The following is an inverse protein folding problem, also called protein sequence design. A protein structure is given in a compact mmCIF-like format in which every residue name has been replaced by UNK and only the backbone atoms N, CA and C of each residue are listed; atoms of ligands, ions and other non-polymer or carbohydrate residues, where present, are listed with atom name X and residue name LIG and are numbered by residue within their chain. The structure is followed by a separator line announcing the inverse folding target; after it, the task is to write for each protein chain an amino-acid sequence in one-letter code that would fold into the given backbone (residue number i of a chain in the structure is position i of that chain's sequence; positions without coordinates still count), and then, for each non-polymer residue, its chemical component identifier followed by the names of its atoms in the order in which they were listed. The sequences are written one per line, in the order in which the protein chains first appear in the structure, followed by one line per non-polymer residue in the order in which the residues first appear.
data_IF_510219401838
#
_entry.id   IF_510219401838
#
_cell.length_a   1.000
_cell.length_b   1.000
_cell.length_c   1.000
_cell.angle_alpha   90.00
_cell.angle_beta   90.00
_cell.angle_gamma   90.00
#
_symmetry.space_group_name_H-M   'P 1'
#
loop_
_entity.id
_entity.type
_entity.pdbx_description
1 polymer ?
#
# COMPACT_ATOMS: atom_id res chain seq x y z
N UNK A 1 -14.13 4.77 -29.44
CA UNK A 1 -13.16 4.31 -28.36
C UNK A 1 -13.15 4.27 -26.76
N UNK A 2 -13.20 2.64 -26.73
CA UNK A 2 -13.55 2.56 -25.27
C UNK A 2 -12.13 3.54 -24.63
N UNK A 3 -11.88 4.48 -23.76
CA UNK A 3 -10.84 5.03 -22.80
C UNK A 3 -10.47 3.77 -22.34
N UNK A 4 -9.10 3.64 -22.49
CA UNK A 4 -8.16 2.84 -21.90
C UNK A 4 -8.12 3.20 -20.56
N UNK A 5 -8.61 2.06 -19.21
CA UNK A 5 -8.77 2.43 -18.22
C UNK A 5 -7.63 2.98 -17.25
N UNK A 6 -7.70 4.28 -16.67
CA UNK A 6 -6.49 5.28 -15.82
C UNK A 6 -7.23 4.18 -14.50
N UNK A 7 -6.04 2.65 -14.15
CA UNK A 7 -6.36 2.14 -13.17
C UNK A 7 -4.58 0.94 -13.09
N UNK A 8 -4.44 0.45 -12.04
CA UNK A 8 -3.91 -0.36 -11.54
C UNK A 8 -4.72 -1.80 -11.79
N UNK A 9 -4.70 -2.86 -12.82
CA UNK A 9 -5.11 -3.67 -12.25
C UNK A 9 -4.43 -4.85 -12.17
N UNK A 10 -3.21 -4.85 -11.21
CA UNK A 10 -2.58 -6.11 -10.82
C UNK A 10 -1.35 -5.95 -9.24
N UNK A 11 -1.37 -6.31 -8.57
CA UNK A 11 -0.52 -5.72 -7.23
C UNK A 11 0.07 -7.19 -6.92
N UNK A 12 1.37 -6.67 -6.94
CA UNK A 12 2.22 -8.27 -6.87
C UNK A 12 3.61 -7.63 -5.72
N UNK A 13 3.80 -8.39 -4.53
CA UNK A 13 4.54 -8.31 -3.62
C UNK A 13 6.09 -8.58 -3.83
N UNK A 14 6.96 -8.17 -3.55
CA UNK A 14 8.18 -8.90 -3.95
C UNK A 14 8.25 -10.15 -2.26
N UNK A 15 9.29 -11.01 -2.61
CA UNK A 15 9.37 -11.60 -1.02
C UNK A 15 9.83 -10.55 -0.17
N UNK A 16 10.57 -9.76 -0.07
CA UNK A 16 11.05 -8.90 1.18
C UNK A 16 10.06 -8.38 1.91
N UNK A 17 8.88 -8.20 1.40
CA UNK A 17 7.47 -8.06 1.70
C UNK A 17 6.61 -8.84 2.23
N UNK A 18 7.36 -10.25 1.73
CA UNK A 18 6.12 -10.80 2.47
C UNK A 18 5.85 -11.28 3.65
N UNK A 19 4.17 -11.38 3.99
CA UNK A 19 3.93 -11.71 5.38
C UNK A 19 4.30 -13.04 5.92
N UNK A 20 4.93 -13.21 7.27
CA UNK A 20 5.03 -14.16 8.12
C UNK A 20 4.18 -14.81 9.14
N UNK A 21 2.86 -14.28 8.60
CA UNK A 21 1.44 -14.18 9.73
C UNK A 21 0.81 -14.50 8.94
N UNK A 22 -0.44 -15.78 8.36
CA UNK A 22 -1.94 -15.66 8.40
C UNK A 22 -2.51 -14.65 8.30
N UNK A 23 -2.50 -14.02 9.67
CA UNK A 23 -3.78 -12.51 9.80
C UNK A 23 -3.17 -11.53 9.00
N UNK A 24 -1.77 -11.08 9.17
CA UNK A 24 -1.23 -9.92 8.32
C UNK A 24 -0.93 -10.25 6.32
N UNK A 25 -1.18 -11.67 5.93
CA UNK A 25 -1.53 -12.07 5.10
C UNK A 25 -2.53 -11.77 4.47
N UNK A 26 -3.78 -11.87 5.36
CA UNK A 26 -4.75 -11.90 5.16
C UNK A 26 -5.30 -9.76 5.01
N UNK A 27 -4.98 -9.32 6.18
CA UNK A 27 -4.60 -7.69 5.80
C UNK A 27 -4.03 -7.60 4.38
N UNK A 28 -3.16 -7.69 4.40
CA UNK A 28 -2.77 -7.86 2.66
C UNK A 28 -3.13 -8.01 1.81
N UNK A 29 -4.18 -9.23 1.61
CA UNK A 29 -4.87 -9.50 0.54
C UNK A 29 -6.47 -8.52 0.63
N UNK A 30 -6.75 -8.24 1.26
CA UNK A 30 -7.87 -7.05 1.60
C UNK A 30 -7.19 -5.79 1.40
N UNK A 31 -5.75 -5.59 1.69
CA UNK A 31 -5.52 -4.16 1.24
C UNK A 31 -5.39 -4.27 -0.26
N UNK A 32 -4.91 -5.21 -0.75
CA UNK A 32 -4.65 -5.31 -2.28
C UNK A 32 -6.22 -5.62 -3.21
N UNK A 33 -6.93 -6.08 -2.50
CA UNK A 33 -8.46 -6.68 -3.22
C UNK A 33 -9.08 -4.36 -2.99
N UNK A 34 -9.01 -4.38 -2.18
CA UNK A 34 -10.04 -2.58 -1.91
C UNK A 34 -8.87 -1.70 -2.91
N UNK A 35 -7.86 -1.63 -3.49
CA UNK A 35 -6.62 -0.76 -3.90
C UNK A 35 -7.31 -1.27 -5.57
N UNK A 36 -7.33 -2.59 -5.86
CA UNK A 36 -7.78 -3.17 -6.87
C UNK A 36 -9.17 -2.28 -7.30
N UNK A 37 -9.91 -2.48 -6.48
CA UNK A 37 -11.50 -2.21 -6.79
C UNK A 37 -11.43 -0.71 -7.13
N UNK A 38 -10.88 0.36 -6.16
CA UNK A 38 -11.21 1.29 -5.90
C UNK A 38 -10.17 2.83 -6.67
N UNK A 39 -8.82 1.97 -7.10
CA UNK A 39 -8.03 3.02 -7.48
C UNK A 39 -8.38 3.78 -8.77
N UNK A 40 -7.74 4.53 -9.05
CA UNK A 40 -7.33 5.71 -10.66
C UNK A 40 -5.83 5.64 -10.17
N UNK A 41 -4.84 5.84 -11.23
CA UNK A 41 -3.92 5.92 -11.48
C UNK A 41 -3.69 6.15 -12.88
N UNK A 42 -2.85 6.96 -13.05
CA UNK A 42 -2.45 7.86 -13.96
C UNK A 42 -0.87 8.24 -14.08
N UNK A 43 -0.23 7.66 -14.84
CA UNK A 43 1.28 7.62 -14.91
C UNK A 43 1.81 8.76 -15.86
N UNK A 44 2.36 9.76 -15.17
CA UNK A 44 2.69 11.11 -16.11
C UNK A 44 2.95 10.54 -17.59
N UNK A 45 2.30 11.23 -18.67
CA UNK A 45 3.02 10.73 -19.89
C UNK A 45 2.59 9.39 -21.07
N UNK A 46 1.65 9.09 -20.44
CA UNK A 46 0.81 8.04 -20.51
C UNK A 46 -0.53 7.99 -21.03
N UNK A 47 -1.34 7.72 -22.30
CA UNK A 47 -2.48 7.46 -22.49
C UNK A 47 -3.48 6.54 -22.42
N UNK A 48 -2.91 5.59 -21.58
CA UNK A 48 -3.64 4.67 -21.39
C UNK A 48 -3.45 3.42 -20.24
N UNK A 49 -4.17 2.97 -19.79
CA UNK A 49 -3.80 1.59 -19.12
C UNK A 49 -4.53 0.47 -19.99
N UNK A 50 -4.66 -0.34 -18.50
CA UNK A 50 -4.77 -0.38 -17.15
C UNK A 50 -3.30 -0.91 -16.65
N UNK A 51 -2.57 -0.72 -16.10
CA UNK A 51 -1.29 -1.05 -15.27
C UNK A 51 -0.67 -2.13 -14.37
N UNK A 52 0.36 -2.64 -13.91
CA UNK A 52 0.70 -3.69 -13.04
C UNK A 52 1.23 -3.23 -12.33
N UNK A 53 1.57 -3.43 -10.83
CA UNK A 53 2.03 -2.70 -9.79
C UNK A 53 3.14 -3.69 -8.99
N UNK A 54 4.21 -4.06 -8.90
CA UNK A 54 5.55 -4.64 -8.35
C UNK A 54 5.80 -4.03 -7.00
N UNK A 55 5.34 -4.28 -5.42
CA UNK A 55 6.08 -3.56 -4.69
C UNK A 55 7.41 -4.05 -3.86
N UNK A 56 8.19 -3.75 -3.33
CA UNK A 56 9.37 -4.39 -2.77
C UNK A 56 9.93 -3.36 -1.97
N UNK A 57 11.37 -4.02 -1.23
CA UNK A 57 12.20 -2.97 -0.47
C UNK A 57 13.57 -3.35 -1.12
N UNK A 58 14.12 -2.28 -0.85
CA UNK A 58 15.75 -2.81 -1.45
C UNK A 58 16.29 -1.65 -0.74
N UNK A 59 17.34 -1.91 0.44
CA UNK A 59 18.56 -0.83 1.13
C UNK A 59 17.33 -0.10 1.91
N UNK A 60 16.32 -0.45 2.22
CA UNK A 60 15.69 0.60 3.45
C UNK A 60 15.08 0.90 2.71
N UNK A 61 14.63 1.52 1.06
CA UNK A 61 13.91 2.22 0.49
C UNK A 61 12.46 1.50 -0.47
N UNK A 62 11.44 1.78 -0.52
CA UNK A 62 10.03 0.70 -0.91
C UNK A 62 10.88 0.78 -2.45
N UNK A 63 10.37 0.05 -3.05
CA UNK A 63 10.31 -0.12 -4.90
C UNK A 63 9.23 0.40 -4.92
N UNK A 64 8.71 0.84 -5.98
CA UNK A 64 7.11 0.61 -6.78
C UNK A 64 7.68 0.77 -8.27
N UNK A 65 7.43 -0.68 -8.97
CA UNK A 65 8.06 -1.09 -10.37
C UNK A 65 6.19 -1.01 -10.67
N UNK A 66 6.50 -0.21 -11.92
CA UNK A 66 5.17 -0.11 -12.45
C UNK A 66 5.12 -0.52 -13.75
N UNK A 67 4.09 -1.65 -14.52
CA UNK A 67 4.43 -1.66 -16.03
C UNK A 67 2.89 -1.47 -16.76
N UNK A 68 2.79 -1.85 -18.26
CA UNK A 68 1.50 -1.90 -18.75
C UNK A 68 1.17 -3.06 -18.72
N UNK A 69 0.20 -3.26 -19.64
CA UNK A 69 -0.77 -4.52 -19.46
C UNK A 69 -0.12 -6.30 -19.84
N UNK A 70 1.33 -5.50 -21.15
CA UNK A 70 1.93 -6.57 -21.69
C UNK A 70 3.17 -6.92 -21.07
N UNK A 71 3.76 -6.02 -19.56
CA UNK A 71 4.68 -6.43 -19.09
C UNK A 71 5.47 -5.06 -19.38
N UNK A 72 5.71 -4.29 -20.16
CA UNK A 72 6.58 -3.58 -20.44
C UNK A 72 7.14 -2.35 -19.09
N UNK A 73 7.73 -2.11 -19.05
CA UNK A 73 8.22 -1.08 -17.58
C UNK A 73 8.08 0.34 -18.33
N UNK A 74 7.26 0.73 -17.23
CA UNK A 74 6.83 2.18 -18.06
C UNK A 74 7.77 3.32 -16.80
N UNK A 75 7.80 2.69 -15.33
CA UNK A 75 8.47 3.54 -14.05
C UNK A 75 8.69 3.38 -13.16
N UNK A 76 9.73 3.26 -12.58
CA UNK A 76 10.41 2.60 -11.28
C UNK A 76 10.55 3.98 -9.95
N UNK A 77 9.82 3.68 -9.15
CA UNK A 77 10.08 4.56 -8.11
C UNK A 77 10.79 3.95 -7.00
N UNK A 78 12.09 4.76 -6.15
CA UNK A 78 12.37 4.35 -4.62
C UNK A 78 12.73 5.56 -4.15
N UNK A 79 11.33 5.43 -3.16
CA UNK A 79 11.05 5.96 -1.88
C UNK A 79 11.83 5.54 -0.82
N UNK A 80 12.36 6.52 0.17
CA UNK A 80 13.10 6.51 1.58
C UNK A 80 12.22 6.21 2.39
N UNK A 81 12.59 5.03 3.02
CA UNK A 81 11.26 5.01 4.42
C UNK A 81 12.07 5.83 5.57
N UNK A 82 12.89 6.46 5.40
CA UNK A 82 13.80 7.18 6.59
C UNK A 82 12.99 8.20 7.09
N UNK A 83 12.07 9.13 6.41
CA UNK A 83 10.71 9.71 7.26
C UNK A 83 10.04 9.20 7.62
N UNK A 84 9.61 8.19 7.36
CA UNK A 84 8.31 7.63 7.75
C UNK A 84 8.39 6.70 8.72
N UNK A 85 10.18 6.74 9.22
CA UNK A 85 10.49 5.15 10.49
C UNK A 85 9.51 5.51 11.53
N UNK A 86 9.45 6.89 12.33
CA UNK A 86 8.43 7.14 13.46
C UNK A 86 7.21 6.65 13.06
N UNK A 87 6.54 6.88 11.78
CA UNK A 87 5.01 6.71 11.59
C UNK A 87 5.09 5.19 11.34
N UNK A 88 5.91 4.61 10.83
CA UNK A 88 5.49 3.06 10.95
C UNK A 88 5.79 2.55 12.42
N UNK A 89 6.58 3.05 13.03
CA UNK A 89 6.63 2.15 14.62
C UNK A 89 5.69 2.59 15.43
N UNK A 90 4.89 3.37 15.24
CA UNK A 90 3.71 3.98 16.27
C UNK A 90 2.77 3.48 15.40
N UNK A 91 2.60 2.69 14.18
CA UNK A 91 1.64 2.25 13.35
C UNK A 91 1.90 0.54 14.00
N UNK A 92 2.97 0.25 14.11
CA UNK A 92 2.95 -0.97 14.89
C UNK A 92 2.64 -1.34 16.28
N UNK A 93 2.53 -0.12 17.22
CA UNK A 93 2.13 -0.33 18.66
C UNK A 93 0.66 -0.30 18.30
N UNK A 94 0.01 0.13 17.43
CA UNK A 94 -1.61 0.64 17.36
C UNK A 94 -1.60 -0.91 17.03
N UNK A 95 -0.90 -1.50 15.68
CA UNK A 95 -1.96 -2.76 15.81
C UNK A 95 -1.47 -3.68 17.25
N UNK A 96 -0.55 -3.51 17.43
CA UNK A 96 -0.30 -4.40 19.04
C UNK A 96 -1.55 -4.33 20.01
N UNK A 97 -1.23 -3.00 20.07
CA UNK A 97 -2.54 -2.82 21.07
C UNK A 97 -3.99 -3.50 20.52
N UNK A 98 -4.10 -3.98 19.22
CA UNK A 98 -5.65 -4.36 19.16
C UNK A 98 -5.46 -6.07 18.75
N UNK A 99 -3.87 -6.36 19.05
CA UNK A 99 -3.82 -7.73 18.89
C UNK A 99 -3.90 -8.09 20.54
N UNK A 100 -3.40 -7.89 21.97
CA UNK A 100 -3.69 -7.92 23.09
C UNK A 100 -4.91 -7.92 23.71
N UNK A 101 -6.30 -7.38 22.90
CA UNK A 101 -7.48 -7.06 23.77
C UNK A 101 -8.82 -7.55 22.95
N UNK A 102 -9.60 -8.66 23.53
CA UNK A 102 -10.62 -8.67 23.02
C UNK A 102 -11.86 -7.47 23.64
N UNK A 103 -11.18 -6.29 22.43
CA UNK A 103 -12.19 -5.10 22.95
C UNK A 103 -13.27 -4.76 22.34
N UNK A 104 -14.55 -4.21 23.36
CA UNK A 104 -15.36 -3.43 22.51
C UNK A 104 -15.89 -2.64 21.44
N UNK A 105 -16.60 -2.27 21.15
CA UNK A 105 -16.96 -1.56 19.91
C UNK A 105 -16.00 -0.19 20.29
N UNK A 106 -16.39 0.51 21.05
CA UNK A 106 -15.58 1.94 20.96
C UNK A 106 -14.03 2.02 21.21
N UNK A 107 -13.62 0.56 21.32
CA UNK A 107 -11.57 0.78 21.65
C UNK A 107 -11.76 0.32 19.88
N UNK A 108 -12.23 -0.33 19.34
CA UNK A 108 -12.36 -0.94 17.71
C UNK A 108 -12.09 0.21 17.25
N UNK A 109 -13.37 1.42 16.97
CA UNK A 109 -13.26 2.79 16.46
C UNK A 109 -12.18 3.57 16.85
N UNK A 110 -11.60 3.60 17.91
CA UNK A 110 -10.68 5.19 18.11
C UNK A 110 -9.32 3.49 17.59
N UNK A 111 -8.97 2.86 17.71
CA UNK A 111 -7.86 1.96 16.83
C UNK A 111 -8.00 2.57 15.44
N UNK A 112 -9.34 2.07 15.02
CA UNK A 112 -9.52 2.71 13.40
C UNK A 112 -9.37 4.34 12.79
N UNK A 113 -9.70 4.89 13.81
CA UNK A 113 -9.44 6.65 14.09
C UNK A 113 -7.76 6.91 13.86
N UNK A 114 -7.32 5.76 14.98
CA UNK A 114 -6.06 6.70 15.50
C UNK A 114 -4.86 5.84 13.75
N UNK A 115 -5.32 4.92 13.02
CA UNK A 115 -5.03 4.19 11.87
C UNK A 115 -4.79 5.01 10.40
N UNK A 116 -5.61 5.50 10.74
CA UNK A 116 -6.29 6.34 9.54
C UNK A 116 -5.69 7.63 9.46
N UNK A 117 -5.28 8.55 10.89
CA UNK A 117 -4.17 9.47 10.86
C UNK A 117 -2.79 8.98 10.84
N UNK A 118 -2.54 8.00 10.96
CA UNK A 118 -1.30 7.57 10.67
C UNK A 118 -0.92 7.52 9.21
N UNK A 119 -2.04 7.27 8.40
CA UNK A 119 -2.19 6.76 7.05
C UNK A 119 -1.65 8.25 6.44
N UNK A 120 -3.20 9.18 6.75
CA UNK A 120 -3.16 10.31 6.37
C UNK A 120 -1.65 11.55 6.06
N UNK A 121 -1.24 11.48 7.80
CA UNK A 121 -0.30 12.08 8.06
C UNK A 121 1.26 11.65 7.07
N UNK A 122 1.00 10.41 6.85
CA UNK A 122 1.81 9.53 5.81
C UNK A 122 2.12 10.13 4.19
N UNK A 123 0.74 9.95 3.64
CA UNK A 123 0.35 10.80 2.74
C UNK A 123 0.56 12.45 2.04
N UNK A 124 0.54 12.86 3.40
CA UNK A 124 1.00 14.28 3.56
C UNK A 124 3.01 14.45 3.17
N UNK A 125 3.07 13.28 3.72
CA UNK A 125 4.88 13.30 3.05
C UNK A 125 5.37 12.96 2.03
N UNK A 126 4.18 12.68 0.85
CA UNK A 126 4.27 11.96 -0.01
C UNK A 126 3.91 13.03 -1.84
N UNK A 127 3.28 14.11 -1.19
CA UNK A 127 3.11 15.76 -2.25
C UNK A 127 4.53 16.84 -2.09
#
# INVERSE_FOLDING_TARGET
MDSAPFRICDVALDTSLSARNPRVEREQAFAIIDLLETNTFVPLGHTGGPYRLKLGTAVGRLTLHIDDDQWAPIVSHCLSLTPFRRMLRDYKRICESCYECRSGPERLEAIDVGRRNIHNKAAELLR
#
